data_IF_051856303581
#
_entry.id   IF_051856303581
#
_cell.length_a   1.000
_cell.length_b   1.000
_cell.length_c   1.000
_cell.angle_alpha   90.00
_cell.angle_beta   90.00
_cell.angle_gamma   90.00
#
_symmetry.space_group_name_H-M   'P 1'
#
loop_
_entity.id
_entity.type
_entity.pdbx_description
1 polymer ?
#
# COMPACT_ATOMS: atom_id res chain seq x y z
N UNK A 1 -4.53 -20.69 6.19
CA UNK A 1 -5.84 -21.76 5.60
C UNK A 1 -5.57 -22.39 4.42
N UNK A 2 -6.06 -23.78 4.56
CA UNK A 2 -6.09 -24.43 3.12
C UNK A 2 -7.06 -23.56 2.06
N UNK A 3 -6.95 -23.74 1.18
CA UNK A 3 -7.35 -23.15 0.04
C UNK A 3 -7.48 -21.25 0.07
N UNK A 4 -6.89 -20.68 1.53
CA UNK A 4 -6.75 -19.27 0.82
C UNK A 4 -5.42 -18.58 0.30
N UNK A 5 -5.90 -17.51 -0.05
CA UNK A 5 -4.77 -17.08 -0.66
C UNK A 5 -4.42 -15.53 0.36
N UNK A 6 -3.18 -14.97 0.01
CA UNK A 6 -2.91 -14.43 1.10
C UNK A 6 -2.45 -12.67 0.71
N UNK A 7 -2.95 -11.67 1.14
CA UNK A 7 -2.81 -10.35 0.59
C UNK A 7 -1.58 -10.29 1.67
N UNK A 8 -0.48 -9.50 0.98
CA UNK A 8 0.62 -8.83 1.98
C UNK A 8 0.56 -7.30 1.28
N UNK A 9 0.49 -7.04 3.13
CA UNK A 9 0.60 -4.99 3.03
C UNK A 9 2.00 -5.01 3.38
N UNK A 10 2.60 -4.02 3.31
CA UNK A 10 3.71 -3.04 2.72
C UNK A 10 3.88 -1.85 3.35
N UNK A 11 4.26 -1.39 4.12
CA UNK A 11 4.75 0.49 4.69
C UNK A 11 5.34 0.14 5.65
N UNK A 12 6.28 1.23 5.56
CA UNK A 12 6.92 1.86 6.59
C UNK A 12 6.87 3.36 7.45
N UNK A 13 7.14 3.44 8.65
CA UNK A 13 7.06 4.36 9.25
C UNK A 13 8.56 4.88 10.37
N UNK A 14 8.41 5.96 10.55
CA UNK A 14 9.66 6.27 11.67
C UNK A 14 10.30 5.40 12.32
N UNK A 15 10.97 4.57 12.89
CA UNK A 15 11.26 3.75 13.36
C UNK A 15 10.53 3.98 15.23
N UNK A 16 10.66 5.18 15.87
CA UNK A 16 10.20 6.03 16.94
C UNK A 16 8.64 5.75 16.94
N UNK A 17 7.93 5.45 15.68
CA UNK A 17 6.83 5.54 15.60
C UNK A 17 5.90 3.99 15.29
N UNK A 18 6.80 2.87 15.14
CA UNK A 18 6.64 1.61 14.42
C UNK A 18 5.82 0.86 16.17
N UNK A 19 6.06 1.09 17.18
CA UNK A 19 5.54 0.61 18.15
C UNK A 19 3.78 0.91 17.72
N UNK A 20 3.70 2.14 18.20
CA UNK A 20 2.09 2.78 18.21
C UNK A 20 1.54 2.44 17.30
N UNK A 21 1.99 2.25 15.74
CA UNK A 21 1.15 2.03 14.73
C UNK A 21 1.01 0.57 14.61
N UNK A 22 2.14 -0.54 15.41
CA UNK A 22 1.49 -1.71 15.01
C UNK A 22 0.59 -2.25 16.15
N UNK A 23 0.31 -1.40 17.29
CA UNK A 23 -0.89 -1.24 18.32
C UNK A 23 -1.67 -0.88 17.74
N UNK A 24 -1.72 0.13 17.24
CA UNK A 24 -3.09 0.75 16.45
C UNK A 24 -3.62 -0.24 15.39
N UNK A 25 -2.48 -0.85 14.35
CA UNK A 25 -2.86 -2.11 13.20
C UNK A 25 -3.57 -3.55 13.68
N UNK A 26 -3.58 -3.56 14.89
CA UNK A 26 -3.55 -4.62 15.80
C UNK A 26 -5.25 -4.41 16.42
N UNK A 27 -5.62 -3.12 16.41
CA UNK A 27 -6.75 -3.12 17.24
C UNK A 27 -7.69 -2.87 15.69
N UNK A 28 -7.68 -2.49 14.70
CA UNK A 28 -7.94 -2.25 13.17
C UNK A 28 -8.06 -4.12 13.10
N UNK A 29 -7.46 -4.95 12.98
CA UNK A 29 -7.76 -6.36 12.47
C UNK A 29 -8.71 -6.86 13.72
N UNK A 30 -8.42 -6.73 14.91
CA UNK A 30 -9.55 -7.33 16.04
C UNK A 30 -11.12 -6.50 15.61
N UNK A 31 -10.94 -5.27 15.37
CA UNK A 31 -12.53 -4.57 15.20
C UNK A 31 -13.05 -5.22 14.04
N UNK A 32 -12.06 -5.26 12.72
CA UNK A 32 -12.59 -6.18 11.81
C UNK A 32 -12.90 -7.48 11.54
N UNK A 33 -12.53 -8.51 12.65
CA UNK A 33 -12.75 -9.20 12.99
C UNK A 33 -11.68 -9.84 11.78
N UNK A 34 -10.50 -9.57 11.08
CA UNK A 34 -9.94 -9.94 10.39
C UNK A 34 -8.50 -11.03 10.92
N UNK A 35 -8.30 -11.92 10.85
CA UNK A 35 -7.36 -13.07 10.88
C UNK A 35 -6.10 -12.33 10.29
N UNK A 36 -4.99 -11.91 10.82
CA UNK A 36 -3.50 -10.86 10.14
C UNK A 36 -2.51 -11.53 11.16
N UNK A 37 -1.22 -12.06 10.17
CA UNK A 37 0.13 -12.10 10.66
C UNK A 37 1.14 -10.78 10.82
N UNK A 38 1.45 -9.98 11.61
CA UNK A 38 2.12 -8.70 11.44
C UNK A 38 3.54 -9.27 11.56
N UNK A 39 4.54 -8.79 10.65
CA UNK A 39 6.14 -9.57 10.58
C UNK A 39 6.56 -8.28 9.82
N UNK A 40 7.87 -7.75 10.44
CA UNK A 40 8.46 -6.52 9.96
C UNK A 40 9.94 -6.73 10.16
N UNK A 41 10.75 -5.96 9.08
CA UNK A 41 12.16 -4.85 9.48
C UNK A 41 12.29 -4.03 10.36
N UNK A 42 12.25 -4.45 11.25
CA UNK A 42 11.94 -3.26 12.83
C UNK A 42 13.21 -2.69 12.97
N UNK A 43 14.34 -2.93 12.36
CA UNK A 43 15.34 -1.73 12.48
C UNK A 43 15.22 -0.86 11.45
N UNK A 44 14.67 -0.95 10.26
CA UNK A 44 14.02 0.06 9.41
C UNK A 44 12.94 0.96 8.92
N UNK A 45 11.75 0.40 10.20
CA UNK A 45 10.65 1.01 10.29
C UNK A 45 9.44 0.38 9.64
N UNK A 46 9.82 -0.79 8.82
CA UNK A 46 8.79 -1.31 7.97
C UNK A 46 8.23 -2.79 8.29
N UNK A 47 7.46 -2.81 8.27
CA UNK A 47 6.43 -4.04 8.69
C UNK A 47 5.06 -4.29 7.20
N UNK A 48 4.50 -5.41 7.87
CA UNK A 48 3.96 -6.37 7.02
C UNK A 48 2.68 -6.86 7.53
N UNK A 49 1.63 -6.73 6.87
CA UNK A 49 0.10 -7.62 7.26
C UNK A 49 0.04 -8.57 6.13
N UNK A 50 0.24 -9.51 7.07
CA UNK A 50 -0.39 -11.12 5.76
C UNK A 50 -1.73 -11.70 5.88
N UNK A 51 -2.17 -11.25 5.41
CA UNK A 51 -4.04 -11.44 5.47
C UNK A 51 -4.61 -12.66 4.64
N UNK A 52 -4.52 -13.96 5.12
CA UNK A 52 -5.25 -14.97 4.47
C UNK A 52 -6.75 -14.80 4.24
N UNK A 53 -7.03 -14.61 2.73
CA UNK A 53 -8.88 -14.54 2.05
C UNK A 53 -8.99 -15.70 0.74
N UNK A 54 -10.68 -15.96 1.09
CA UNK A 54 -10.58 -16.49 -0.29
C UNK A 54 -11.67 -16.05 -1.68
N UNK A 55 -11.31 -16.12 -2.75
CA UNK A 55 -11.33 -14.98 -3.61
C UNK A 55 -13.16 -14.90 -4.20
N UNK A 56 -13.44 -16.20 -3.56
CA UNK A 56 -15.10 -16.40 -3.97
C UNK A 56 -15.85 -15.95 -2.65
N UNK A 57 -14.68 -14.93 -1.84
CA UNK A 57 -15.94 -13.91 -0.80
C UNK A 57 -15.81 -12.58 -1.08
N UNK A 58 -16.42 -12.28 -1.52
CA UNK A 58 -16.65 -10.70 -1.86
C UNK A 58 -16.54 -10.00 -0.93
N UNK A 59 -17.44 -10.09 0.26
CA UNK A 59 -17.49 -9.17 1.69
C UNK A 59 -16.04 -9.53 2.28
N UNK A 60 -15.50 -10.45 2.47
CA UNK A 60 -13.92 -10.53 2.58
C UNK A 60 -13.01 -9.99 2.00
N UNK A 61 -12.87 -10.04 0.97
CA UNK A 61 -12.27 -9.23 -0.15
C UNK A 61 -12.25 -7.90 0.38
N UNK A 62 -13.46 -7.28 0.31
CA UNK A 62 -14.00 -5.95 0.95
C UNK A 62 -13.45 -5.46 1.87
N UNK A 63 -13.14 -6.30 2.71
CA UNK A 63 -12.81 -5.92 4.17
C UNK A 63 -11.42 -5.83 4.41
N UNK A 64 -10.89 -6.73 3.74
CA UNK A 64 -9.22 -7.40 3.52
C UNK A 64 -8.78 -6.02 2.96
N UNK A 65 -9.36 -5.80 1.63
CA UNK A 65 -8.85 -4.22 0.82
C UNK A 65 -8.92 -2.96 1.45
N UNK A 66 -10.51 -2.63 2.15
CA UNK A 66 -10.38 -1.61 3.53
C UNK A 66 -9.49 -1.61 4.31
N UNK A 67 -9.02 -2.10 5.42
CA UNK A 67 -8.11 -2.86 5.70
C UNK A 67 -7.28 -2.33 5.37
N UNK A 68 -5.93 -2.95 4.31
CA UNK A 68 -5.41 -2.65 3.86
C UNK A 68 -5.09 -0.92 3.09
N UNK A 69 -6.39 -0.31 2.99
CA UNK A 69 -6.45 0.83 2.82
C UNK A 69 -6.37 1.99 3.97
N UNK A 70 -6.17 1.58 4.89
CA UNK A 70 -6.63 2.15 6.61
C UNK A 70 -5.21 2.26 6.85
N UNK A 71 -4.45 0.80 6.91
CA UNK A 71 -3.16 0.87 7.16
C UNK A 71 -2.28 1.68 6.63
N UNK A 72 -2.21 1.87 4.74
CA UNK A 72 -2.09 3.25 4.48
C UNK A 72 -2.09 4.05 5.05
N UNK A 73 -2.99 4.30 4.83
CA UNK A 73 -3.69 5.68 5.81
C UNK A 73 -3.25 6.34 6.60
N UNK A 74 -3.18 5.42 8.13
CA UNK A 74 -2.40 4.77 9.35
C UNK A 74 -0.83 5.40 8.80
N UNK A 75 -0.11 4.75 7.74
CA UNK A 75 1.58 4.78 8.24
C UNK A 75 1.76 6.21 7.28
N UNK A 76 1.08 6.16 6.38
CA UNK A 76 1.06 8.13 6.06
C UNK A 76 0.72 9.11 7.13
N UNK A 77 0.12 9.24 7.82
CA UNK A 77 -0.70 9.80 9.01
C UNK A 77 0.68 10.07 10.23
N UNK A 78 1.29 8.94 10.29
CA UNK A 78 2.77 9.03 10.89
C UNK A 78 4.40 9.20 10.17
N UNK A 79 4.02 10.14 8.86
CA UNK A 79 4.72 10.55 8.41
C UNK A 79 5.62 9.01 7.70
N UNK A 80 4.89 8.34 7.47
CA UNK A 80 5.58 7.18 6.61
C UNK A 80 5.32 7.12 5.19
N UNK A 81 5.22 5.75 5.08
CA UNK A 81 4.96 5.42 3.42
C UNK A 81 4.44 4.38 3.29
N UNK A 82 3.54 4.66 1.80
CA UNK A 82 2.56 3.70 1.82
C UNK A 82 2.83 2.22 1.06
N UNK A 83 4.88 2.19 0.65
CA UNK A 83 5.37 1.26 0.21
C UNK A 83 6.80 1.41 0.84
N UNK A 84 7.02 0.26 1.89
CA UNK A 84 8.19 0.34 2.44
C UNK A 84 9.63 -0.37 1.35
N UNK A 85 8.66 -1.50 0.48
CA UNK A 85 9.99 -2.24 -0.28
C UNK A 85 8.94 -2.48 -1.78
N UNK A 86 7.92 -3.07 -1.79
CA UNK A 86 7.15 -3.40 -2.75
C UNK A 86 6.94 -2.61 -4.10
N UNK A 87 7.05 -1.00 -3.83
CA UNK A 87 6.97 -0.27 -4.85
C UNK A 87 5.40 0.29 -5.01
N UNK A 88 5.04 0.87 -6.56
CA UNK A 88 3.31 1.47 -6.19
C UNK A 88 3.00 0.28 -7.19
N UNK A 89 3.21 -0.17 -8.42
CA UNK A 89 2.46 -0.93 -9.27
C UNK A 89 1.63 -0.34 -9.53
N UNK A 90 0.67 -1.33 -9.72
CA UNK A 90 -1.02 -1.17 -10.06
C UNK A 90 -1.71 -0.70 -8.35
N UNK A 91 -1.41 -1.32 -7.49
CA UNK A 91 -2.22 -1.70 -6.23
C UNK A 91 -1.95 -0.22 -5.29
N UNK A 92 -1.03 0.20 -5.47
CA UNK A 92 -1.01 1.80 -4.81
C UNK A 92 -0.71 2.83 -5.18
N UNK A 93 -1.35 2.97 -6.85
CA UNK A 93 -1.72 4.14 -7.65
C UNK A 93 -1.90 5.27 -6.80
N UNK A 94 -3.24 5.27 -6.56
CA UNK A 94 -3.97 5.82 -5.43
C UNK A 94 -3.28 6.47 -4.72
N UNK A 95 -2.42 6.05 -3.83
CA UNK A 95 -1.59 6.60 -3.21
C UNK A 95 -0.34 7.53 -2.94
N UNK A 96 0.25 7.14 -4.51
CA UNK A 96 1.71 8.02 -5.32
C UNK A 96 0.98 9.74 -4.54
N UNK A 97 0.10 10.17 -5.09
CA UNK A 97 -0.63 11.32 -5.18
C UNK A 97 -0.71 12.13 -3.64
N UNK A 98 -0.73 10.88 -2.80
CA UNK A 98 -1.19 11.43 -1.55
C UNK A 98 -0.21 11.63 -0.86
N UNK A 99 0.96 10.57 -1.16
CA UNK A 99 2.18 10.71 -0.67
C UNK A 99 3.26 11.62 -1.03
N UNK A 100 3.50 11.66 -2.62
CA UNK A 100 4.26 12.46 -3.03
C UNK A 100 4.06 13.64 -3.69
N UNK A 101 2.99 13.81 -3.88
CA UNK A 101 2.11 14.89 -4.06
C UNK A 101 2.52 15.79 -5.20
N UNK A 102 3.13 16.85 -5.69
CA UNK A 102 3.74 18.06 -6.37
C UNK A 102 4.72 17.27 -7.03
N UNK A 103 5.89 16.31 -6.45
CA UNK A 103 6.68 15.51 -6.89
C UNK A 103 6.16 14.37 -8.03
N UNK A 104 5.28 14.15 -8.10
CA UNK A 104 4.56 12.74 -9.23
C UNK A 104 4.56 13.80 -10.53
N UNK A 105 4.64 14.74 -10.64
CA UNK A 105 4.50 15.76 -12.07
C UNK A 105 6.07 15.53 -12.53
N UNK A 106 7.29 15.55 -11.56
CA UNK A 106 8.16 15.50 -12.25
C UNK A 106 8.89 14.23 -12.12
N UNK A 107 8.06 13.07 -11.66
CA UNK A 107 8.24 11.46 -12.72
C UNK A 107 7.81 11.45 -13.44
N UNK A 108 6.44 11.94 -13.81
CA UNK A 108 5.74 11.41 -15.15
C UNK A 108 6.65 12.32 -16.42
N UNK A 109 6.97 13.70 -15.81
CA UNK A 109 8.18 14.28 -16.75
C UNK A 109 9.28 13.42 -17.38
N UNK A 110 9.91 13.31 -16.84
CA UNK A 110 11.00 11.80 -16.68
C UNK A 110 10.30 10.68 -17.36
N UNK A 111 9.23 10.24 -16.92
CA UNK A 111 8.52 8.89 -17.86
C UNK A 111 8.12 9.32 -19.46
N UNK A 112 7.65 10.54 -19.78
CA UNK A 112 7.33 10.94 -20.90
C UNK A 112 8.92 11.00 -21.67
N UNK A 113 10.18 11.74 -21.10
CA UNK A 113 11.11 11.85 -21.61
C UNK A 113 11.63 11.01 -22.27
N UNK A 114 11.50 9.92 -21.29
CA UNK A 114 12.34 8.61 -21.79
C UNK A 114 10.96 7.45 -22.54
N UNK A 115 10.12 7.65 -22.64
CA UNK A 115 9.28 6.57 -22.87
C UNK A 115 7.99 7.81 -23.90
N UNK A 116 8.18 8.56 -24.80
CA UNK A 116 7.23 8.99 -25.35
C UNK A 116 6.15 8.52 -25.99
N UNK A 117 6.82 7.47 -26.26
CA UNK A 117 5.64 6.32 -26.41
C UNK A 117 4.54 5.18 -25.71
N UNK A 118 4.87 5.29 -24.74
CA UNK A 118 4.31 4.54 -23.44
C UNK A 118 4.44 3.23 -23.38
N UNK A 119 5.24 2.95 -24.42
CA UNK A 119 5.45 1.28 -24.37
C UNK A 119 5.97 0.35 -23.03
N UNK A 120 6.85 1.06 -22.44
CA UNK A 120 7.78 0.81 -21.38
C UNK A 120 6.63 0.85 -20.43
N UNK A 121 5.81 -0.61 -19.88
CA UNK A 121 4.98 -0.47 -18.20
C UNK A 121 4.28 -0.08 -18.61
N UNK A 122 3.04 0.45 -19.90
CA UNK A 122 1.96 1.28 -19.57
C UNK A 122 0.42 1.28 -18.58
N UNK A 123 0.40 2.13 -17.50
CA UNK A 123 -0.51 1.70 -16.80
C UNK A 123 0.06 1.67 -15.19
N UNK A 124 1.22 0.98 -15.07
CA UNK A 124 1.91 1.37 -13.51
C UNK A 124 2.66 2.74 -13.31
N UNK A 125 2.70 3.07 -11.91
CA UNK A 125 2.45 3.72 -10.89
C UNK A 125 1.76 5.16 -11.24
N UNK A 126 1.71 5.12 -12.83
CA UNK A 126 0.49 6.27 -13.45
C UNK A 126 -0.84 5.71 -14.23
N UNK A 127 -1.51 6.45 -13.61
CA UNK A 127 -2.59 5.90 -14.82
C UNK A 127 -2.24 6.62 -15.62
N UNK A 128 -2.58 6.09 -17.48
CA UNK A 128 -2.06 6.32 -18.32
C UNK A 128 -2.52 7.53 -18.76
N UNK A 129 -2.56 7.73 -20.26
CA UNK A 129 -2.93 9.78 -20.89
C UNK A 129 -4.05 10.20 -20.18
N UNK A 130 -5.18 9.43 -19.22
CA UNK A 130 -6.04 10.40 -19.07
C UNK A 130 -5.31 11.57 -18.45
N UNK A 131 -6.47 12.87 -18.52
CA UNK A 131 -5.73 14.15 -17.89
C UNK A 131 -6.08 13.71 -16.60
N UNK A 132 -5.26 14.18 -15.93
CA UNK A 132 -5.55 14.59 -13.91
C UNK A 132 -6.60 15.56 -13.64
N UNK A 133 -8.12 15.41 -13.72
CA UNK A 133 -9.27 16.30 -13.19
C UNK A 133 -9.84 15.93 -11.86
#
# INVERSE_FOLDING_TARGET
MPGSRGLVTDVAVPPSKLADVIVETQVDLKETGLFGAIVGHVGDGNFHVMIPFYQDNQELMTKVKSFSNRLVERALAYEGTCTGEHGIGLGKMNYLSVEHRDSVDVMHTIKKALDPKDIMNPGKMFYGNAPSY
#
